data_IF_766380678967
#
_entry.id   IF_766380678967
#
_cell.length_a   1.000
_cell.length_b   1.000
_cell.length_c   1.000
_cell.angle_alpha   90.00
_cell.angle_beta   90.00
_cell.angle_gamma   90.00
#
_symmetry.space_group_name_H-M   'P 1'
#
loop_
_entity.id
_entity.type
_entity.pdbx_description
1 polymer ?
#
# COMPACT_ATOMS: atom_id res chain seq x y z
N UNK A 1 2.97 -58.22 27.33
CA UNK A 1 3.07 -57.60 25.97
C UNK A 1 4.15 -56.50 25.90
N UNK A 2 5.26 -56.68 25.19
CA UNK A 2 6.51 -55.25 25.22
C UNK A 2 6.42 -54.38 24.06
N UNK A 3 5.79 -53.38 23.91
CA UNK A 3 5.89 -52.63 22.40
C UNK A 3 6.80 -51.29 22.32
N UNK A 4 7.72 -52.63 21.26
CA UNK A 4 9.06 -51.53 20.75
C UNK A 4 7.94 -50.49 20.09
N UNK A 5 9.00 -49.22 20.21
CA UNK A 5 8.64 -48.01 19.42
C UNK A 5 9.04 -47.83 17.76
N UNK A 6 8.35 -47.43 17.22
CA UNK A 6 8.61 -47.77 15.56
C UNK A 6 9.98 -46.36 15.76
N UNK A 7 11.09 -46.54 14.78
CA UNK A 7 12.14 -45.63 14.42
C UNK A 7 11.48 -44.69 13.31
N UNK A 8 11.24 -43.10 13.61
CA UNK A 8 11.12 -42.09 12.65
C UNK A 8 11.59 -42.12 11.19
N UNK A 9 10.40 -42.43 10.02
CA UNK A 9 11.30 -42.35 9.01
C UNK A 9 11.74 -40.66 8.44
N UNK A 10 13.34 -41.44 8.25
CA UNK A 10 14.23 -40.00 7.34
C UNK A 10 13.64 -39.71 5.90
N UNK A 11 12.65 -38.92 6.08
CA UNK A 11 12.73 -38.34 4.41
C UNK A 11 14.15 -37.84 3.86
N UNK A 12 14.34 -38.26 3.31
CA UNK A 12 15.43 -37.40 2.53
C UNK A 12 15.00 -36.64 1.38
N UNK A 13 14.83 -35.81 1.44
CA UNK A 13 14.24 -34.79 0.50
C UNK A 13 15.74 -34.43 -0.05
N UNK A 14 15.73 -35.00 -1.79
CA UNK A 14 16.59 -34.37 -2.88
C UNK A 14 16.47 -33.24 -2.84
N UNK A 15 17.65 -32.66 -3.38
CA UNK A 15 17.25 -30.99 -3.83
C UNK A 15 16.70 -31.29 -5.02
N UNK A 16 15.65 -30.72 -5.44
CA UNK A 16 14.91 -30.49 -6.40
C UNK A 16 15.72 -29.12 -7.41
N UNK A 17 16.60 -29.65 -8.06
CA UNK A 17 17.39 -28.69 -8.97
C UNK A 17 15.90 -27.93 -9.94
N UNK A 18 16.10 -26.89 -8.94
CA UNK A 18 14.92 -25.48 -9.86
C UNK A 18 15.85 -25.59 -11.22
N UNK A 19 15.60 -26.18 -12.55
CA UNK A 19 15.61 -25.11 -13.27
C UNK A 19 14.76 -24.01 -14.09
N UNK A 20 15.29 -23.10 -13.98
CA UNK A 20 14.42 -21.30 -14.39
C UNK A 20 13.24 -21.44 -13.62
N UNK A 21 13.68 -20.55 -12.68
CA UNK A 21 12.95 -19.85 -12.25
C UNK A 21 12.31 -18.42 -12.56
N UNK A 22 11.81 -18.26 -13.43
CA UNK A 22 11.64 -17.27 -14.39
C UNK A 22 10.85 -15.88 -13.12
N UNK A 23 10.25 -16.71 -11.96
CA UNK A 23 9.22 -15.30 -11.65
C UNK A 23 9.93 -14.50 -10.43
N UNK A 24 9.75 -13.27 -10.41
CA UNK A 24 10.35 -12.62 -9.15
C UNK A 24 9.87 -12.69 -7.82
N UNK A 25 10.96 -13.07 -6.67
CA UNK A 25 10.59 -13.26 -5.47
C UNK A 25 9.41 -12.32 -5.03
N UNK A 26 8.43 -13.30 -4.63
CA UNK A 26 7.09 -12.63 -3.89
C UNK A 26 7.29 -12.24 -2.84
N UNK A 27 7.51 -10.77 -2.83
CA UNK A 27 7.93 -9.44 -1.32
C UNK A 27 6.47 -9.21 -1.04
N UNK A 28 6.11 -9.32 0.29
CA UNK A 28 4.85 -8.45 0.82
C UNK A 28 5.55 -6.77 0.50
N UNK A 29 4.67 -6.28 -0.42
CA UNK A 29 4.99 -4.89 -0.68
C UNK A 29 3.81 -3.72 0.06
N UNK A 30 3.46 -4.03 1.27
CA UNK A 30 2.75 -3.61 2.41
C UNK A 30 2.92 -3.47 3.63
N UNK A 31 3.24 -2.38 4.51
CA UNK A 31 3.90 -2.50 5.48
C UNK A 31 2.67 -2.54 6.63
N UNK A 32 2.99 -2.56 7.56
CA UNK A 32 2.22 -2.90 8.78
C UNK A 32 0.92 -1.90 8.89
N UNK A 33 -0.48 -1.85 9.49
CA UNK A 33 -1.78 -1.05 9.62
C UNK A 33 -1.32 0.03 10.68
N UNK A 34 -1.52 1.29 10.37
CA UNK A 34 -1.65 2.29 11.16
C UNK A 34 -2.50 2.23 11.78
N UNK A 35 -2.43 2.35 13.29
CA UNK A 35 -3.11 1.89 14.52
C UNK A 35 -4.40 2.87 14.71
N UNK A 36 -4.82 4.05 13.77
CA UNK A 36 -6.12 4.56 13.75
C UNK A 36 -6.64 4.35 12.43
N UNK A 37 -6.21 5.03 11.18
CA UNK A 37 -6.84 4.85 10.19
C UNK A 37 -6.48 3.22 9.19
N UNK A 38 -6.34 2.30 9.98
CA UNK A 38 -5.61 1.17 9.28
C UNK A 38 -5.47 0.91 8.08
N UNK A 39 -4.90 1.93 7.24
CA UNK A 39 -4.38 1.88 6.27
C UNK A 39 -2.98 1.16 6.22
N UNK A 40 -2.39 0.47 5.04
CA UNK A 40 -1.28 0.24 4.97
C UNK A 40 -0.54 0.41 3.40
N UNK A 41 0.93 0.89 4.20
CA UNK A 41 1.62 1.98 3.22
C UNK A 41 2.02 1.11 2.07
N UNK A 42 1.97 1.36 0.52
CA UNK A 42 2.57 0.66 -0.29
C UNK A 42 3.95 0.72 -0.78
N UNK A 43 4.76 -0.12 -0.82
CA UNK A 43 6.39 -0.01 -1.11
C UNK A 43 6.13 -0.18 -2.58
N UNK A 44 6.38 1.06 -3.34
CA UNK A 44 6.69 0.63 -4.64
C UNK A 44 8.35 0.45 -5.24
N UNK A 45 8.04 -0.13 -6.21
CA UNK A 45 9.80 -0.68 -6.70
C UNK A 45 10.45 -0.11 -7.22
N UNK A 46 10.11 1.50 -7.69
CA UNK A 46 10.83 2.41 -7.93
C UNK A 46 11.84 2.90 -6.89
N UNK A 47 11.90 2.41 -5.81
CA UNK A 47 13.07 3.13 -4.49
C UNK A 47 13.62 1.43 -4.27
N UNK A 48 14.18 1.06 -5.20
CA UNK A 48 15.21 -0.12 -5.44
C UNK A 48 15.96 0.77 -4.22
N UNK A 49 16.21 -0.47 -3.28
CA UNK A 49 17.11 0.11 -2.20
C UNK A 49 18.91 0.29 -2.62
N UNK A 50 18.90 1.42 -2.65
CA UNK A 50 20.49 1.52 -2.61
C UNK A 50 21.40 0.42 -3.08
N UNK A 51 22.25 -0.12 -3.83
CA UNK A 51 22.98 -1.10 -3.26
C UNK A 51 24.15 -0.86 -2.30
N UNK A 52 24.31 -1.94 -1.15
CA UNK A 52 24.28 -1.47 0.02
C UNK A 52 26.15 -1.02 -0.38
N UNK A 53 26.35 -0.34 -0.96
CA UNK A 53 27.91 -0.54 -1.13
C UNK A 53 27.94 1.16 -1.15
N UNK A 54 27.30 1.92 -0.39
CA UNK A 54 27.91 3.33 -0.17
C UNK A 54 27.65 3.43 1.01
N UNK A 55 27.78 3.27 2.42
CA UNK A 55 27.17 3.28 3.25
C UNK A 55 27.66 4.81 4.37
N UNK A 56 29.23 5.23 3.56
CA UNK A 56 29.64 6.22 4.58
C UNK A 56 29.36 7.83 4.16
N UNK A 57 28.63 8.33 3.40
CA UNK A 57 27.37 9.49 3.19
C UNK A 57 26.45 9.76 3.68
N UNK A 58 26.59 10.98 4.66
CA UNK A 58 24.65 11.75 4.94
C UNK A 58 24.06 12.09 4.12
N UNK A 59 24.36 12.23 3.11
CA UNK A 59 23.24 12.02 1.46
C UNK A 59 23.57 10.83 0.62
N UNK A 60 22.14 10.47 0.44
CA UNK A 60 22.61 9.35 -0.89
C UNK A 60 22.99 9.79 -1.99
N UNK A 61 23.85 9.43 -2.44
CA UNK A 61 24.71 9.98 -3.86
C UNK A 61 23.77 9.39 -4.51
N UNK A 62 22.63 8.20 -4.98
CA UNK A 62 21.33 7.94 -5.76
C UNK A 62 20.70 9.32 -5.84
N UNK A 63 20.49 10.40 -5.21
CA UNK A 63 19.89 11.82 -5.77
C UNK A 63 20.38 12.10 -6.51
N UNK A 64 21.69 12.41 -6.94
CA UNK A 64 22.81 13.08 -7.51
C UNK A 64 23.04 12.21 -9.17
N UNK A 65 22.30 11.02 -9.04
CA UNK A 65 22.79 10.21 -10.00
C UNK A 65 21.67 10.62 -11.18
N UNK A 66 22.27 11.46 -12.30
CA UNK A 66 21.69 11.96 -12.98
C UNK A 66 21.08 11.11 -14.49
N UNK A 67 20.16 10.07 -13.55
CA UNK A 67 18.95 9.39 -14.31
C UNK A 67 18.12 10.34 -15.07
N UNK A 68 18.46 10.06 -16.70
CA UNK A 68 17.29 10.68 -17.60
C UNK A 68 15.81 10.31 -16.49
N UNK A 69 15.52 10.55 -15.49
CA UNK A 69 14.02 10.18 -15.40
C UNK A 69 13.58 11.32 -15.99
N UNK A 70 12.56 10.66 -17.18
CA UNK A 70 11.57 11.73 -17.47
C UNK A 70 10.98 12.63 -17.08
N UNK A 71 10.80 13.75 -16.88
CA UNK A 71 9.70 14.23 -16.31
C UNK A 71 8.46 13.73 -15.93
N UNK A 72 8.02 13.17 -16.56
CA UNK A 72 6.75 12.47 -16.57
C UNK A 72 7.14 10.93 -15.08
N UNK A 73 8.01 10.45 -14.98
CA UNK A 73 8.33 9.28 -14.30
C UNK A 73 8.67 10.04 -12.81
N UNK A 74 9.11 11.12 -12.48
CA UNK A 74 9.04 11.94 -10.90
C UNK A 74 7.71 12.11 -11.21
N UNK A 75 7.03 13.26 -11.99
CA UNK A 75 5.62 13.89 -11.41
C UNK A 75 4.59 12.29 -11.41
N UNK A 76 4.36 11.23 -11.92
CA UNK A 76 4.08 10.29 -11.57
C UNK A 76 4.53 9.62 -10.19
N UNK A 77 5.94 9.51 -9.80
CA UNK A 77 6.16 9.04 -8.08
C UNK A 77 5.57 10.17 -7.29
N UNK A 78 5.47 11.36 -7.57
CA UNK A 78 5.42 12.21 -6.81
C UNK A 78 3.25 12.13 -6.73
N UNK A 79 2.93 12.09 -7.36
CA UNK A 79 1.41 11.94 -7.75
C UNK A 79 0.84 10.76 -6.81
N UNK A 80 1.69 9.86 -7.00
CA UNK A 80 1.13 8.62 -6.42
C UNK A 80 1.08 9.10 -4.69
N UNK A 81 2.13 9.15 -3.99
CA UNK A 81 2.73 9.60 -2.59
C UNK A 81 1.46 10.84 -2.58
N UNK A 82 1.36 11.56 -3.45
CA UNK A 82 0.17 12.71 -2.64
C UNK A 82 -1.16 12.21 -2.39
N UNK A 83 -1.59 11.14 -3.48
CA UNK A 83 -2.62 10.12 -3.73
C UNK A 83 -2.71 9.55 -2.32
N UNK A 84 -1.92 8.40 -1.74
CA UNK A 84 -1.27 7.65 -0.70
C UNK A 84 -1.80 9.04 0.78
N UNK A 85 -0.88 9.62 0.94
CA UNK A 85 -1.14 10.58 1.33
C UNK A 85 -2.41 11.28 2.08
N UNK A 86 -2.75 11.57 0.69
CA UNK A 86 -4.88 11.98 0.80
C UNK A 86 -5.72 11.09 1.70
N UNK A 87 -5.20 10.04 0.72
CA UNK A 87 -6.17 8.86 1.64
C UNK A 87 -6.10 8.28 2.64
N UNK A 88 -4.76 8.35 3.34
CA UNK A 88 -4.41 7.84 4.47
C UNK A 88 -5.15 8.94 5.58
N UNK A 89 -4.89 10.45 5.52
CA UNK A 89 -5.27 11.50 5.92
C UNK A 89 -7.14 11.39 5.95
N UNK A 90 -7.56 11.37 5.07
CA UNK A 90 -9.23 11.21 4.91
C UNK A 90 -9.62 10.30 6.32
N UNK A 91 -8.83 9.23 5.79
CA UNK A 91 -9.17 7.85 7.06
C UNK A 91 -8.98 8.17 8.56
N UNK A 92 -7.97 8.43 8.54
CA UNK A 92 -7.43 9.13 9.62
C UNK A 92 -8.25 9.84 10.52
N UNK A 93 -8.67 11.07 10.03
CA UNK A 93 -9.50 11.89 10.20
C UNK A 93 -11.11 11.18 10.69
N UNK A 94 -11.74 10.09 9.55
CA UNK A 94 -12.60 9.85 9.30
C UNK A 94 -12.90 8.96 10.64
N UNK A 95 -11.61 7.81 11.00
CA UNK A 95 -11.61 7.14 12.17
C UNK A 95 -11.83 7.96 13.59
N UNK A 96 -10.76 8.64 14.11
CA UNK A 96 -10.63 9.51 14.54
C UNK A 96 -12.34 10.16 15.30
N UNK A 97 -13.28 10.82 14.41
CA UNK A 97 -14.18 11.34 14.48
C UNK A 97 -15.20 10.41 15.13
N UNK A 98 -15.48 9.31 14.44
CA UNK A 98 -16.00 7.70 14.32
C UNK A 98 -15.78 7.55 15.99
N UNK A 99 -14.67 7.27 16.18
CA UNK A 99 -14.61 6.85 17.60
C UNK A 99 -14.72 7.82 18.51
N UNK A 100 -14.82 9.19 18.34
CA UNK A 100 -15.01 9.90 19.40
C UNK A 100 -16.62 9.96 20.15
N UNK A 101 -17.30 10.06 18.19
CA UNK A 101 -19.08 10.32 18.11
C UNK A 101 -19.22 8.84 19.08
N UNK A 102 -18.42 8.19 18.90
CA UNK A 102 -18.96 6.32 19.47
C UNK A 102 -18.98 6.42 20.81
N UNK A 103 -17.75 7.05 21.22
CA UNK A 103 -17.31 7.52 23.01
C UNK A 103 -18.38 8.11 23.50
N UNK A 104 -18.91 9.51 22.83
CA UNK A 104 -20.25 10.59 23.62
C UNK A 104 -21.38 9.87 23.60
N UNK A 105 -21.77 9.01 22.31
CA UNK A 105 -22.62 8.30 22.18
C UNK A 105 -22.94 7.57 23.39
N UNK A 106 -21.83 6.88 24.31
CA UNK A 106 -22.02 5.80 25.33
C UNK A 106 -21.81 6.75 26.82
N UNK A 107 -20.85 7.79 26.57
CA UNK A 107 -20.83 8.59 27.72
C UNK A 107 -22.19 8.86 27.68
N UNK A 108 -22.95 9.77 27.12
CA UNK A 108 -24.38 10.37 27.50
C UNK A 108 -24.97 9.04 28.44
N UNK A 109 -24.89 7.58 28.51
CA UNK A 109 -25.61 7.17 29.15
C UNK A 109 -25.40 7.04 30.58
N UNK A 110 -26.44 6.57 31.13
CA UNK A 110 -26.27 6.71 32.34
C UNK A 110 -25.18 5.52 33.45
N UNK A 111 -25.01 5.43 34.25
CA UNK A 111 -24.20 4.50 34.76
C UNK A 111 -24.55 3.16 35.00
N UNK A 112 -25.69 2.92 35.02
CA UNK A 112 -26.98 1.99 35.34
C UNK A 112 -27.45 1.62 34.34
N UNK A 113 -27.06 1.94 33.10
CA UNK A 113 -27.67 1.92 31.60
C UNK A 113 -27.68 0.18 31.36
N UNK A 114 -28.25 -0.57 31.23
CA UNK A 114 -28.61 -2.29 30.69
C UNK A 114 -27.49 -2.22 29.23
N UNK A 115 -27.46 -3.29 29.27
CA UNK A 115 -26.51 -3.76 28.11
C UNK A 115 -27.23 -3.49 26.60
N UNK A 116 -28.44 -3.61 26.71
CA UNK A 116 -29.90 -2.93 25.53
C UNK A 116 -29.73 -1.86 25.77
N UNK A 117 -29.71 -0.98 26.15
CA UNK A 117 -29.73 0.52 25.82
C UNK A 117 -28.20 0.95 26.13
N UNK A 118 -27.29 0.29 25.96
CA UNK A 118 -25.94 0.62 25.02
C UNK A 118 -26.19 0.22 23.27
N UNK A 119 -26.67 -0.73 23.45
CA UNK A 119 -26.65 -1.15 21.62
C UNK A 119 -28.13 -0.57 20.90
N UNK A 120 -28.80 0.00 21.61
CA UNK A 120 -30.13 1.05 21.45
C UNK A 120 -28.90 2.57 20.70
N UNK A 121 -28.48 2.74 22.00
CA UNK A 121 -28.13 4.14 21.76
C UNK A 121 -26.36 3.73 20.56
N UNK A 122 -26.00 2.80 20.49
CA UNK A 122 -25.07 2.54 19.15
C UNK A 122 -25.87 2.90 18.05
N UNK A 123 -27.05 1.80 17.71
CA UNK A 123 -27.36 1.57 16.23
C UNK A 123 -27.86 2.88 16.11
N UNK A 124 -28.28 3.89 16.90
CA UNK A 124 -29.25 5.09 16.52
C UNK A 124 -27.66 6.26 16.10
N UNK A 125 -26.92 5.91 16.71
CA UNK A 125 -25.03 6.45 15.94
C UNK A 125 -24.92 6.35 15.22
N UNK A 126 -24.65 4.77 15.04
CA UNK A 126 -23.98 4.13 13.52
C UNK A 126 -25.26 5.01 12.43
N UNK A 127 -26.43 4.50 12.49
CA UNK A 127 -27.68 5.49 11.85
C UNK A 127 -27.23 6.78 11.34
N UNK A 128 -27.40 7.84 12.34
CA UNK A 128 -27.03 9.22 12.39
C UNK A 128 -25.12 9.46 11.39
N UNK A 129 -24.49 8.73 11.55
CA UNK A 129 -23.17 9.02 11.32
C UNK A 129 -23.22 8.46 10.15
N UNK A 130 -23.52 7.42 9.55
CA UNK A 130 -23.89 7.31 7.73
C UNK A 130 -24.67 8.46 7.58
N UNK A 131 -25.12 8.88 7.89
CA UNK A 131 -26.16 10.13 7.30
C UNK A 131 -25.18 11.18 7.20
N UNK A 132 -24.23 11.60 8.26
CA UNK A 132 -23.89 12.85 8.38
C UNK A 132 -22.52 12.85 7.65
N UNK A 133 -21.90 11.68 7.48
CA UNK A 133 -20.89 11.18 6.57
C UNK A 133 -21.02 11.03 5.33
N UNK A 134 -22.20 11.12 4.39
CA UNK A 134 -22.75 10.90 2.99
C UNK A 134 -21.73 11.82 2.34
N UNK A 135 -22.55 13.16 2.34
CA UNK A 135 -21.83 14.42 2.09
C UNK A 135 -20.04 14.67 2.06
N UNK A 136 -19.60 13.95 2.79
CA UNK A 136 -17.83 14.05 3.42
C UNK A 136 -17.54 12.68 2.41
N UNK A 137 -17.70 11.96 2.03
CA UNK A 137 -17.87 10.65 1.79
C UNK A 137 -18.06 10.31 -0.08
N UNK A 138 -18.74 10.79 0.03
CA UNK A 138 -19.41 11.85 -2.07
C UNK A 138 -18.02 12.41 -2.15
N UNK A 139 -18.01 13.84 -1.71
CA UNK A 139 -16.83 14.45 -1.87
C UNK A 139 -15.28 13.73 -2.18
N UNK A 140 -15.20 12.87 -1.02
CA UNK A 140 -13.66 11.96 -1.15
C UNK A 140 -13.34 11.38 -2.54
N UNK A 141 -14.82 10.46 -2.29
CA UNK A 141 -14.74 9.89 -3.40
C UNK A 141 -14.89 9.92 -4.85
N UNK A 142 -14.96 11.20 -5.01
CA UNK A 142 -14.85 12.26 -6.35
C UNK A 142 -13.89 12.81 -6.98
N UNK A 143 -13.00 13.54 -5.41
CA UNK A 143 -11.66 13.70 -5.38
C UNK A 143 -10.57 12.31 -5.56
N UNK A 144 -10.94 11.61 -4.77
CA UNK A 144 -9.90 10.19 -5.12
C UNK A 144 -9.92 9.78 -6.69
N UNK A 145 -11.38 9.46 -7.35
CA UNK A 145 -11.41 9.03 -8.83
C UNK A 145 -11.04 9.83 -9.62
N UNK A 146 -10.73 11.16 -9.55
CA UNK A 146 -10.43 12.12 -10.29
C UNK A 146 -8.76 12.25 -10.19
N UNK A 147 -8.16 12.00 -9.07
CA UNK A 147 -6.84 11.51 -8.60
C UNK A 147 -6.29 10.50 -9.38
N UNK A 148 -6.75 9.38 -9.43
CA UNK A 148 -6.45 8.18 -9.67
C UNK A 148 -6.75 8.50 -11.10
N UNK A 149 -8.07 8.81 -12.09
CA UNK A 149 -7.75 9.15 -13.28
C UNK A 149 -6.46 9.60 -14.13
N UNK A 150 -6.22 10.65 -13.31
CA UNK A 150 -4.89 11.58 -13.70
C UNK A 150 -3.30 10.81 -13.51
N UNK A 151 -3.75 10.09 -12.33
CA UNK A 151 -2.49 9.18 -11.88
C UNK A 151 -2.67 7.92 -12.88
N UNK A 152 -3.46 7.71 -13.38
CA UNK A 152 -3.60 6.43 -14.50
C UNK A 152 -3.07 6.83 -15.71
N UNK A 153 -3.19 7.93 -16.31
CA UNK A 153 -2.89 8.57 -17.40
C UNK A 153 -1.50 9.16 -17.62
N UNK A 154 -1.03 9.54 -16.55
CA UNK A 154 0.69 9.57 -16.53
C UNK A 154 0.95 8.42 -16.10
N UNK A 155 0.96 7.41 -15.64
CA UNK A 155 1.03 5.97 -16.28
C UNK A 155 1.32 5.41 -16.80
N UNK A 156 0.18 5.73 -18.02
CA UNK A 156 0.20 5.09 -18.79
C UNK A 156 1.25 5.89 -20.05
N UNK A 157 1.78 6.98 -20.29
CA UNK A 157 2.57 7.88 -20.71
C UNK A 157 4.07 7.66 -20.38
N UNK A 158 4.31 7.21 -19.11
CA UNK A 158 5.68 6.30 -18.48
C UNK A 158 6.08 5.38 -19.12
N UNK A 159 4.90 4.78 -18.80
CA UNK A 159 5.01 2.66 -19.35
C UNK A 159 5.15 2.88 -21.32
N UNK A 160 4.92 3.90 -22.01
CA UNK A 160 4.79 4.01 -23.56
C UNK A 160 6.53 4.49 -23.85
N UNK A 161 7.24 5.65 -22.95
CA UNK A 161 8.09 6.04 -22.94
C UNK A 161 8.77 4.95 -22.61
N UNK A 162 8.78 4.29 -21.41
CA UNK A 162 9.69 3.18 -21.59
C UNK A 162 9.51 2.02 -22.24
N UNK A 163 8.67 1.53 -23.05
CA UNK A 163 8.54 0.51 -24.40
C UNK A 163 9.12 1.43 -25.49
N UNK A 164 9.07 2.12 -25.84
CA UNK A 164 9.36 3.16 -27.16
C UNK A 164 11.17 3.27 -26.65
N UNK A 165 11.52 3.28 -25.55
CA UNK A 165 12.93 3.54 -25.11
C UNK A 165 13.78 1.80 -25.00
N UNK A 166 12.88 0.93 -24.58
CA UNK A 166 13.33 -0.54 -24.99
C UNK A 166 13.68 -1.11 -26.41
N UNK A 167 12.30 -0.41 -26.84
CA UNK A 167 12.36 -0.84 -29.03
C UNK A 167 13.19 -0.41 -29.07
N UNK A 168 14.03 0.84 -29.18
CA UNK A 168 14.90 1.56 -29.66
C UNK A 168 16.28 1.10 -29.11
N UNK A 169 16.33 0.34 -28.19
CA UNK A 169 17.46 -0.18 -27.98
C UNK A 169 17.82 -1.54 -28.62
N UNK A 170 16.83 -2.43 -28.65
CA UNK A 170 16.54 -3.64 -29.32
C UNK A 170 17.32 -3.30 -31.00
N UNK A 171 16.82 -2.31 -31.47
CA UNK A 171 16.67 -1.95 -33.13
C UNK A 171 18.05 -1.06 -33.31
N UNK A 172 18.71 -0.81 -32.10
CA UNK A 172 20.30 -0.31 -32.49
C UNK A 172 20.93 -1.36 -32.42
N UNK A 173 20.82 -2.31 -31.45
CA UNK A 173 22.04 -3.49 -31.04
C UNK A 173 21.95 -4.50 -31.81
N UNK A 174 20.65 -4.67 -33.08
CA UNK A 174 20.62 -5.30 -34.22
C UNK A 174 21.23 -4.52 -35.45
N UNK A 175 21.97 -3.33 -35.39
CA UNK A 175 22.49 -2.00 -36.72
C UNK A 175 23.74 -2.70 -36.21
N UNK A 176 24.38 -2.82 -35.06
CA UNK A 176 25.87 -3.06 -34.48
C UNK A 176 26.16 -4.24 -34.89
N UNK A 177 26.03 -5.31 -35.15
CA UNK A 177 25.94 -6.47 -35.19
C UNK A 177 26.01 -6.98 -36.79
#
# INVERSE_FOLDING_TARGET
MLVLPRPPLRIVRLPSARFLHASNPLCDRVGPPHPISNMRPIIYDDDAPASTSRAYHPYSLHEFDPEPSSPYKLQWKLQRQQLDDFHHTFWLESNTRFEQGKQEALARLPPSASLLDKEHALSEFYHQWVIQEDRRTGEYTEEWRQRNKSSLLLAARVACQSFTARFSDIVMFKKSA
#
